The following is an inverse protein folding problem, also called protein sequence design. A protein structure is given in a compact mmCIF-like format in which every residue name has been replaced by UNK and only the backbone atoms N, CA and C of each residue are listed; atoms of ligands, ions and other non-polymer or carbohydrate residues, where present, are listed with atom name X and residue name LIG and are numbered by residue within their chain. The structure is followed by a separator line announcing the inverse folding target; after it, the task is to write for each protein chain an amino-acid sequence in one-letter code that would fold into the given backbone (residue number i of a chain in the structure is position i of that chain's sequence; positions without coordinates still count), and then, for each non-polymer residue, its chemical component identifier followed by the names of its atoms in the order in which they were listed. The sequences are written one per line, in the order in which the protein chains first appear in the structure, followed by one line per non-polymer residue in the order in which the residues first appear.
data_IF_988454454434
#
_entry.id   IF_988454454434
#
_cell.length_a   1.000
_cell.length_b   1.000
_cell.length_c   1.000
_cell.angle_alpha   90.00
_cell.angle_beta   90.00
_cell.angle_gamma   90.00
#
_symmetry.space_group_name_H-M   'P 1'
#
loop_
_entity.id
_entity.type
_entity.pdbx_description
1 polymer ?
#
# COMPACT_ATOMS: atom_id res chain seq x y z
N UNK A 1 -8.87 19.68 -11.76
CA UNK A 1 -9.05 19.43 -10.75
C UNK A 1 -8.64 17.85 -10.33
N UNK A 2 -9.15 17.24 -11.25
CA UNK A 2 -9.93 15.23 -11.22
C UNK A 2 -8.16 14.19 -11.27
N UNK A 3 -7.61 15.38 -11.61
CA UNK A 3 -5.87 14.49 -11.55
C UNK A 3 -4.87 14.70 -10.46
N UNK A 4 -5.36 15.48 -9.77
CA UNK A 4 -4.75 15.48 -8.17
C UNK A 4 -5.56 14.40 -6.89
N UNK A 5 -6.95 14.16 -7.27
CA UNK A 5 -7.19 13.09 -6.33
C UNK A 5 -7.30 11.37 -6.84
N UNK A 6 -6.99 11.07 -7.85
CA UNK A 6 -6.15 9.90 -8.33
C UNK A 6 -4.36 10.11 -7.42
N UNK A 7 -3.74 10.64 -7.53
CA UNK A 7 -2.33 10.91 -7.13
C UNK A 7 -2.60 10.55 -5.80
N UNK A 8 -3.95 11.21 -4.74
CA UNK A 8 -3.90 11.01 -3.37
C UNK A 8 -4.50 9.02 -3.21
N UNK A 9 -5.47 9.14 -4.08
CA UNK A 9 -5.71 7.49 -3.95
C UNK A 9 -4.94 6.48 -3.86
N UNK A 10 -3.49 6.66 -4.69
CA UNK A 10 -2.40 5.43 -5.19
C UNK A 10 -1.68 5.86 -3.74
N UNK A 11 -1.26 7.07 -3.48
CA UNK A 11 -0.69 7.14 -2.19
C UNK A 11 -1.34 6.75 -0.73
N UNK A 12 -2.78 6.69 -0.75
CA UNK A 12 -3.20 6.17 0.31
C UNK A 12 -3.56 4.85 0.26
N UNK A 13 -3.27 4.17 -0.81
CA UNK A 13 -3.27 2.55 -0.90
C UNK A 13 -1.69 2.47 -0.72
N UNK A 14 -0.64 2.79 -1.16
CA UNK A 14 0.75 2.14 -0.84
C UNK A 14 0.77 2.41 0.95
N UNK A 15 0.30 3.59 1.70
CA UNK A 15 0.44 3.95 2.70
C UNK A 15 -0.28 3.09 3.42
N UNK A 16 -1.52 2.36 3.12
CA UNK A 16 -2.63 1.69 3.70
C UNK A 16 -1.73 0.08 3.96
N UNK A 17 -1.30 -0.36 2.49
CA UNK A 17 -0.43 -1.50 2.55
C UNK A 17 1.00 -1.60 3.84
N UNK A 18 1.79 -0.34 3.54
CA UNK A 18 2.89 -0.15 5.14
C UNK A 18 2.02 -0.23 6.43
N UNK A 19 1.20 0.37 6.46
CA UNK A 19 0.39 0.45 7.95
C UNK A 19 -0.11 -0.97 8.11
N UNK A 20 -0.53 -2.05 7.45
CA UNK A 20 -0.88 -3.30 7.13
C UNK A 20 0.23 -4.23 7.41
N UNK A 21 0.97 -4.04 6.43
CA UNK A 21 2.22 -4.31 7.13
C UNK A 21 2.93 -5.01 8.23
N UNK A 22 3.30 -3.31 8.94
CA UNK A 22 3.90 -3.01 9.93
C UNK A 22 2.72 -3.53 11.30
N UNK A 23 1.25 -3.24 11.09
CA UNK A 23 0.39 -3.45 11.88
C UNK A 23 0.29 -5.39 12.00
N UNK A 24 0.39 -5.85 11.11
CA UNK A 24 0.67 -7.70 11.41
C UNK A 24 1.98 -8.25 11.53
N UNK A 25 2.98 -7.29 11.39
CA UNK A 25 4.18 -8.02 11.85
C UNK A 25 4.54 -7.79 13.41
N UNK A 26 3.41 -6.77 14.08
CA UNK A 26 3.84 -6.54 15.35
C UNK A 26 2.57 -8.08 16.37
N UNK A 27 1.56 -8.24 15.14
CA UNK A 27 0.51 -9.65 15.57
C UNK A 27 1.21 -10.84 15.38
N UNK A 28 2.41 -10.76 14.83
CA UNK A 28 3.25 -11.98 14.46
C UNK A 28 2.39 -12.98 13.21
N UNK A 29 1.38 -12.25 12.67
CA UNK A 29 0.65 -12.98 11.20
C UNK A 29 1.65 -12.64 10.04
N UNK A 30 2.83 -13.40 9.42
CA UNK A 30 3.17 -13.29 8.63
C UNK A 30 2.67 -13.08 7.29
N UNK A 31 1.58 -14.16 7.23
CA UNK A 31 0.81 -13.95 5.81
C UNK A 31 0.04 -12.65 6.09
N UNK A 32 -0.22 -11.98 6.64
CA UNK A 32 -1.21 -10.76 6.61
C UNK A 32 0.19 -9.63 6.57
N UNK A 33 1.20 -9.51 7.17
CA UNK A 33 2.32 -8.95 6.43
C UNK A 33 2.88 -9.02 5.00
N UNK A 34 2.82 -9.77 4.72
CA UNK A 34 2.99 -10.20 3.47
C UNK A 34 2.12 -9.47 2.09
N UNK A 35 0.49 -10.20 2.69
CA UNK A 35 -0.04 -9.25 1.61
C UNK A 35 -0.35 -7.36 2.07
N UNK A 36 0.29 -6.86 3.10
CA UNK A 36 0.45 -5.58 3.15
C UNK A 36 1.54 -4.96 2.26
N UNK A 37 2.26 -5.90 1.69
CA UNK A 37 3.54 -5.61 1.47
C UNK A 37 3.33 -5.74 -0.19
N UNK A 38 2.56 -6.63 -0.75
CA UNK A 38 1.72 -7.07 -1.85
C UNK A 38 0.90 -5.75 -2.24
N UNK A 39 0.16 -5.24 -1.23
CA UNK A 39 -0.27 -4.13 -1.66
C UNK A 39 0.40 -2.92 -1.97
N UNK A 40 1.32 -2.40 -1.04
CA UNK A 40 1.95 -1.73 -0.97
C UNK A 40 3.06 -2.14 -2.64
N UNK A 41 3.55 -2.66 -2.86
CA UNK A 41 4.04 -2.71 -4.39
C UNK A 41 3.19 -2.46 -5.12
N UNK A 42 1.76 -3.04 -5.17
CA UNK A 42 1.00 -2.39 -6.35
C UNK A 42 0.76 -1.24 -6.46
N UNK A 43 0.24 -0.42 -5.46
CA UNK A 43 0.46 0.67 -4.87
C UNK A 43 1.89 1.62 -5.52
N UNK A 44 2.67 0.95 -5.30
CA UNK A 44 4.01 1.62 -6.23
C UNK A 44 4.11 1.81 -7.55
N UNK A 45 3.55 0.14 -7.80
CA UNK A 45 4.00 0.14 -9.36
C UNK A 45 2.89 0.72 -10.00
N UNK A 46 1.70 0.93 -9.10
CA UNK A 46 0.78 1.90 -10.20
C UNK A 46 1.15 3.21 -10.45
N UNK A 47 1.91 4.20 -9.47
CA UNK A 47 2.68 5.00 -9.39
C UNK A 47 3.63 5.42 -10.56
N UNK A 48 4.47 4.06 -10.78
CA UNK A 48 6.04 3.87 -11.63
C UNK A 48 5.42 4.05 -13.33
N UNK A 49 4.23 3.26 -13.11
CA UNK A 49 3.70 2.71 -14.59
C UNK A 49 3.14 3.66 -15.73
N UNK A 50 3.18 5.16 -15.08
CA UNK A 50 2.57 6.51 -15.01
C UNK A 50 3.29 7.11 -15.75
#
# INVERSE_FOLDING_TARGET
MHLTNRRIGELLMAVSGIGLAIGAGLIGVPHVAYAGLCITGLGIVSMIWR
#
